data_IF_381498262522
#
_entry.id   IF_381498262522
#
_cell.length_a   1.000
_cell.length_b   1.000
_cell.length_c   1.000
_cell.angle_alpha   90.00
_cell.angle_beta   90.00
_cell.angle_gamma   90.00
#
_symmetry.space_group_name_H-M   'P 1'
#
loop_
_entity.id
_entity.type
_entity.pdbx_description
1 polymer ?
#
# COMPACT_ATOMS: atom_id res chain seq x y z
N UNK A 1 13.35 9.30 -11.31
CA UNK A 1 14.53 10.39 -10.95
C UNK A 1 14.08 10.25 -9.49
N UNK A 2 15.31 10.06 -8.58
CA UNK A 2 14.87 10.29 -7.15
C UNK A 2 14.84 11.98 -6.91
N UNK A 3 13.86 12.29 -6.02
CA UNK A 3 13.58 13.56 -6.03
C UNK A 3 14.34 14.33 -4.95
N UNK A 4 14.67 15.38 -4.92
CA UNK A 4 15.95 16.19 -4.49
C UNK A 4 15.31 16.04 -3.03
N UNK A 5 14.32 15.73 -2.44
CA UNK A 5 14.40 15.66 -0.60
C UNK A 5 15.10 14.61 -0.28
N UNK A 6 15.11 13.51 -1.04
CA UNK A 6 15.99 12.48 -1.19
C UNK A 6 17.76 12.25 -0.52
N UNK A 7 18.04 12.78 -1.69
CA UNK A 7 19.61 13.56 -1.60
C UNK A 7 19.98 14.27 -0.51
N UNK A 8 19.10 15.07 -0.12
CA UNK A 8 19.74 15.99 1.36
C UNK A 8 19.30 15.35 2.10
N UNK A 9 18.33 14.37 2.37
CA UNK A 9 18.29 13.07 3.33
C UNK A 9 19.66 12.03 3.61
N UNK A 10 20.16 12.09 2.37
CA UNK A 10 21.25 10.69 2.68
C UNK A 10 22.28 11.85 2.67
N UNK A 11 22.64 12.99 2.19
CA UNK A 11 23.63 13.94 2.39
C UNK A 11 23.65 14.16 3.77
N UNK A 12 22.56 14.37 4.79
CA UNK A 12 23.05 14.77 5.88
C UNK A 12 23.23 13.43 6.98
N UNK A 13 22.78 12.24 6.20
CA UNK A 13 22.91 10.87 7.05
C UNK A 13 24.12 10.66 7.01
N UNK A 14 25.01 11.02 5.69
CA UNK A 14 26.96 11.07 5.53
C UNK A 14 27.47 12.14 6.30
N UNK A 15 27.00 13.03 6.26
CA UNK A 15 27.92 14.43 6.96
C UNK A 15 27.37 14.03 8.67
N UNK A 16 26.72 13.27 9.17
CA UNK A 16 26.12 12.84 10.52
C UNK A 16 27.07 11.53 10.72
N UNK A 17 27.87 10.88 9.83
CA UNK A 17 28.07 9.40 10.05
C UNK A 17 29.70 9.94 9.99
N UNK A 18 30.25 11.43 9.52
CA UNK A 18 31.52 11.40 9.68
C UNK A 18 31.66 12.49 10.94
N UNK A 19 30.31 13.47 11.11
CA UNK A 19 30.80 14.09 12.68
C UNK A 19 30.00 14.21 13.61
N UNK A 20 29.17 13.04 13.27
CA UNK A 20 28.06 12.94 14.50
C UNK A 20 28.72 12.72 15.69
N UNK A 21 30.20 12.26 15.94
CA UNK A 21 31.39 12.37 16.97
C UNK A 21 31.22 13.62 17.95
N UNK A 22 31.09 14.58 17.17
CA UNK A 22 31.32 16.02 17.92
C UNK A 22 29.93 16.36 18.67
N UNK A 23 28.51 15.75 18.35
CA UNK A 23 27.61 15.70 18.95
C UNK A 23 28.05 15.03 20.15
N UNK A 24 27.23 16.20 21.56
CA UNK A 24 26.92 15.41 22.80
C UNK A 24 25.48 15.27 22.85
N UNK A 25 26.16 14.00 24.11
CA UNK A 25 24.19 13.07 24.04
C UNK A 25 23.93 12.02 23.51
N UNK A 26 22.90 11.33 23.40
CA UNK A 26 22.42 10.29 23.11
C UNK A 26 22.63 9.62 21.28
N UNK A 27 22.57 11.38 20.64
CA UNK A 27 23.04 11.20 19.35
C UNK A 27 24.57 11.07 18.82
N UNK A 28 25.53 11.02 20.36
CA UNK A 28 26.90 10.81 19.49
C UNK A 28 27.47 9.78 19.28
N UNK A 29 28.24 9.41 18.35
CA UNK A 29 29.02 8.48 18.17
C UNK A 29 30.61 7.93 17.93
N UNK A 30 31.03 6.72 18.19
CA UNK A 30 32.27 7.08 17.57
C UNK A 30 32.93 7.64 16.48
N UNK A 31 34.13 8.01 16.56
CA UNK A 31 34.59 8.84 15.44
C UNK A 31 34.94 7.43 14.22
N UNK A 32 34.15 7.95 12.98
CA UNK A 32 34.14 6.88 11.86
C UNK A 32 35.39 7.88 10.58
N UNK A 33 36.31 7.26 10.42
CA UNK A 33 37.34 7.95 9.19
C UNK A 33 36.51 7.50 7.96
N UNK A 34 36.54 8.67 7.07
CA UNK A 34 35.92 8.74 5.69
C UNK A 34 36.12 7.26 4.79
N UNK A 35 37.34 6.78 5.36
CA UNK A 35 38.05 5.59 4.62
C UNK A 35 37.41 4.23 4.82
N UNK A 36 36.16 4.19 6.19
CA UNK A 36 35.47 3.50 7.29
C UNK A 36 34.31 3.57 6.72
N UNK A 37 33.87 4.72 6.00
CA UNK A 37 32.53 4.53 5.57
C UNK A 37 32.42 4.00 4.42
N UNK A 38 33.44 4.28 3.46
CA UNK A 38 33.44 3.56 2.07
C UNK A 38 33.30 2.43 2.16
N UNK A 39 34.42 1.90 3.00
CA UNK A 39 34.77 0.30 3.23
C UNK A 39 32.95 -0.67 3.68
N UNK A 40 32.73 0.44 4.17
CA UNK A 40 31.16 -0.22 5.32
C UNK A 40 29.86 -0.05 3.87
N UNK A 41 29.88 0.77 3.38
CA UNK A 41 29.20 1.25 2.55
C UNK A 41 29.56 0.49 1.40
N UNK A 42 30.61 0.12 0.51
CA UNK A 42 30.41 -1.13 -0.60
C UNK A 42 31.30 -2.15 -0.63
N UNK A 43 31.90 -2.66 0.47
CA UNK A 43 32.52 -3.96 0.54
C UNK A 43 31.99 -4.60 1.72
N UNK A 44 31.06 -4.24 2.12
CA UNK A 44 30.48 -4.87 3.17
C UNK A 44 29.02 -5.32 2.66
N UNK A 45 28.33 -6.60 2.97
CA UNK A 45 27.02 -7.15 2.66
C UNK A 45 25.90 -6.74 3.77
N UNK A 46 26.42 -5.40 4.61
CA UNK A 46 25.75 -4.86 5.54
C UNK A 46 25.50 -3.17 4.97
N UNK A 47 26.43 -2.65 4.17
CA UNK A 47 25.96 -1.39 3.22
C UNK A 47 25.20 -1.50 2.39
N UNK A 48 25.97 -0.68 1.21
CA UNK A 48 24.76 -0.66 0.24
C UNK A 48 24.02 -2.32 -0.42
N UNK A 49 24.60 -2.87 -0.74
CA UNK A 49 24.98 -4.35 -1.33
C UNK A 49 24.58 -5.03 -0.22
N UNK A 50 23.45 -4.87 0.83
CA UNK A 50 22.91 -6.05 1.87
C UNK A 50 21.59 -6.42 1.24
N UNK A 51 21.17 -7.36 2.25
CA UNK A 51 19.49 -8.01 1.84
C UNK A 51 18.72 -7.22 1.21
N UNK A 52 18.52 -5.89 1.40
CA UNK A 52 17.16 -4.69 0.81
C UNK A 52 17.60 -4.68 -0.57
N UNK A 53 18.90 -4.23 -0.87
CA UNK A 53 19.24 -4.03 -2.51
C UNK A 53 19.11 -5.64 -3.11
N UNK A 54 19.54 -6.56 -2.84
CA UNK A 54 19.35 -8.08 -3.13
C UNK A 54 17.09 -8.46 -3.27
N UNK A 55 17.05 -8.58 -2.33
CA UNK A 55 15.42 -8.25 -2.54
C UNK A 55 15.14 -7.83 -3.35
N UNK A 56 15.11 -6.55 -3.63
CA UNK A 56 14.42 -5.23 -4.34
C UNK A 56 14.96 -5.60 -5.86
N UNK A 57 16.34 -5.99 -6.16
CA UNK A 57 16.67 -6.47 -7.41
C UNK A 57 16.06 -7.66 -7.94
N UNK A 58 15.49 -8.52 -7.12
CA UNK A 58 15.10 -9.95 -7.56
C UNK A 58 13.50 -9.91 -7.46
N UNK A 59 13.06 -10.05 -6.13
CA UNK A 59 11.57 -10.68 -5.89
C UNK A 59 10.92 -9.09 -6.56
N UNK A 60 11.22 -7.94 -5.26
CA UNK A 60 10.54 -6.69 -5.15
C UNK A 60 9.98 -6.35 -7.15
N UNK A 61 11.08 -6.27 -7.96
CA UNK A 61 11.18 -5.94 -9.32
C UNK A 61 10.37 -6.58 -10.17
N UNK A 62 10.20 -7.91 -10.07
CA UNK A 62 9.16 -8.99 -10.99
C UNK A 62 8.04 -9.03 -10.11
N UNK A 63 7.34 -8.36 -9.05
CA UNK A 63 6.65 -8.53 -8.37
C UNK A 63 5.94 -6.46 -8.76
N UNK A 64 6.40 -5.77 -8.91
CA UNK A 64 6.32 -4.45 -9.44
C UNK A 64 5.88 -4.83 -10.74
N UNK A 65 6.34 -5.61 -11.63
CA UNK A 65 6.41 -5.70 -13.37
C UNK A 65 5.02 -6.62 -13.54
N UNK A 66 4.83 -7.36 -12.67
CA UNK A 66 3.45 -8.35 -12.68
C UNK A 66 2.58 -7.55 -12.09
N UNK A 67 2.50 -6.74 -11.03
CA UNK A 67 1.25 -5.76 -10.94
C UNK A 67 1.07 -4.55 -11.78
N UNK A 68 1.87 -4.34 -12.81
CA UNK A 68 2.30 -3.00 -13.51
C UNK A 68 1.11 -3.90 -14.99
N UNK A 69 1.71 -5.42 -15.30
CA UNK A 69 1.14 -5.95 -16.43
C UNK A 69 -0.36 -5.97 -16.38
N UNK A 70 -0.58 -6.18 -14.94
CA UNK A 70 -2.07 -6.44 -14.31
C UNK A 70 -2.93 -5.25 -14.39
N UNK A 71 -2.33 -4.28 -14.46
CA UNK A 71 -2.81 -2.63 -14.38
C UNK A 71 -3.28 -2.18 -16.00
N UNK A 72 -2.15 -2.94 -16.20
CA UNK A 72 -2.58 -2.12 -18.12
C UNK A 72 -3.50 -3.27 -18.48
N UNK A 73 -4.12 -4.85 -18.13
CA UNK A 73 -4.35 -5.67 -18.54
C UNK A 73 -5.92 -4.98 -18.41
N UNK A 74 -6.59 -3.94 -17.37
CA UNK A 74 -7.67 -3.81 -17.70
C UNK A 74 -8.00 -4.46 -15.75
N UNK A 75 -7.22 -4.74 -15.10
CA UNK A 75 -7.69 -5.52 -14.03
C UNK A 75 -7.97 -4.76 -12.70
N UNK A 76 -7.63 -3.31 -12.85
CA UNK A 76 -8.07 -2.57 -12.04
C UNK A 76 -9.82 -1.93 -12.27
N UNK A 77 -10.21 -1.80 -13.50
CA UNK A 77 -11.49 -1.52 -13.45
C UNK A 77 -12.44 -2.84 -13.54
N UNK A 78 -12.06 -3.72 -13.52
CA UNK A 78 -12.73 -5.30 -13.24
C UNK A 78 -12.84 -5.30 -11.88
N UNK A 79 -11.71 -5.07 -10.80
CA UNK A 79 -12.03 -5.30 -9.72
C UNK A 79 -12.71 -4.39 -8.96
N UNK A 80 -12.92 -2.90 -9.51
CA UNK A 80 -13.38 -1.72 -9.14
C UNK A 80 -15.33 -1.88 -9.28
N UNK A 81 -15.66 -2.52 -10.55
CA UNK A 81 -16.98 -2.84 -11.16
C UNK A 81 -17.24 -4.30 -10.23
N UNK A 82 -16.77 -5.04 -9.77
CA UNK A 82 -17.12 -6.43 -9.15
C UNK A 82 -17.64 -5.79 -7.38
N UNK A 83 -16.55 -4.51 -6.92
CA UNK A 83 -16.53 -4.12 -6.16
C UNK A 83 -18.06 -3.22 -5.93
N UNK A 84 -18.25 -2.45 -6.85
CA UNK A 84 -19.15 -2.12 -7.11
C UNK A 84 -20.77 -2.48 -7.05
N UNK A 85 -20.60 -3.92 -8.09
CA UNK A 85 -21.49 -4.65 -7.94
C UNK A 85 -21.72 -5.53 -6.59
N UNK A 86 -20.92 -5.85 -5.73
CA UNK A 86 -20.76 -6.74 -4.49
C UNK A 86 -21.47 -5.44 -3.70
N UNK A 87 -21.03 -4.51 -3.09
CA UNK A 87 -20.94 -3.67 -2.10
C UNK A 87 -22.08 -2.00 -2.03
N UNK A 88 -22.16 -1.76 -3.34
CA UNK A 88 -22.61 -0.44 -3.74
C UNK A 88 -24.01 -0.64 -3.22
N UNK A 89 -25.45 -1.91 -3.15
CA UNK A 89 -26.26 -1.74 -2.61
C UNK A 89 -26.37 -1.92 -1.04
N UNK A 90 -25.34 -1.55 -0.62
CA UNK A 90 -25.36 -1.58 1.12
C UNK A 90 -25.25 -0.25 1.43
N UNK A 91 -25.99 0.15 3.10
CA UNK A 91 -25.78 1.00 3.70
C UNK A 91 -24.39 1.40 3.58
N UNK A 92 -24.40 3.20 2.73
CA UNK A 92 -23.04 3.47 2.99
C UNK A 92 -21.88 2.66 1.57
N UNK A 93 -22.75 2.47 0.66
CA UNK A 93 -22.09 1.38 -0.21
C UNK A 93 -20.80 2.06 -1.05
N UNK A 94 -20.82 3.23 -1.70
CA UNK A 94 -19.68 3.88 -2.34
C UNK A 94 -18.21 3.85 -1.71
N UNK A 95 -18.51 3.97 -0.18
CA UNK A 95 -17.26 4.03 0.76
C UNK A 95 -16.85 2.40 1.02
N UNK A 96 -17.55 1.86 0.90
CA UNK A 96 -17.15 -0.17 1.28
C UNK A 96 -16.74 -0.16 -0.25
N UNK A 97 -17.40 -0.10 -1.17
CA UNK A 97 -16.79 -0.28 -1.85
C UNK A 97 -15.42 -0.39 -2.61
N UNK A 98 -15.03 1.69 -1.81
CA UNK A 98 -13.48 2.10 -2.17
C UNK A 98 -12.90 0.66 -1.34
N UNK A 99 -12.94 -0.01 -0.39
CA UNK A 99 -12.81 -0.91 1.05
C UNK A 99 -12.12 -2.09 0.28
N UNK A 100 -12.84 -2.32 -0.40
CA UNK A 100 -13.63 -3.58 -1.05
C UNK A 100 -12.32 -3.96 -2.40
N UNK A 101 -12.63 -2.65 -3.00
CA UNK A 101 -11.70 -2.59 -4.36
C UNK A 101 -10.31 -2.26 -4.23
N UNK A 102 -9.97 -1.00 -2.74
CA UNK A 102 -8.26 -1.58 -2.45
C UNK A 102 -8.13 -2.31 -1.40
N UNK A 103 -8.59 -3.11 -1.51
CA UNK A 103 -7.88 -4.53 -0.50
C UNK A 103 -7.77 -5.22 -1.53
N UNK A 104 -8.74 -5.26 -3.23
CA UNK A 104 -8.82 -6.16 -3.82
C UNK A 104 -6.91 -5.91 -4.83
N UNK A 105 -6.88 -5.15 -4.89
CA UNK A 105 -6.31 -4.34 -6.15
C UNK A 105 -5.06 -4.16 -5.27
N UNK A 106 -4.79 -3.95 -3.53
CA UNK A 106 -3.58 -4.26 -2.79
C UNK A 106 -2.90 -5.47 -3.26
N UNK A 107 -3.55 -6.30 -2.92
CA UNK A 107 -3.41 -7.70 -2.84
C UNK A 107 -2.30 -8.11 -4.09
N UNK A 108 -2.41 -7.24 -5.41
CA UNK A 108 -1.57 -7.21 -6.61
C UNK A 108 -0.58 -6.27 -6.72
N UNK A 109 -1.11 -5.31 -5.97
CA UNK A 109 0.24 -3.73 -6.24
C UNK A 109 1.00 -3.78 -5.19
N UNK A 110 0.76 -4.25 -4.10
CA UNK A 110 1.17 -3.90 -2.96
C UNK A 110 2.18 -2.23 -2.38
N UNK A 111 1.22 -1.38 -3.25
CA UNK A 111 2.11 0.33 -3.39
C UNK A 111 0.18 0.72 -2.70
N UNK A 112 0.56 1.46 -1.72
CA UNK A 112 -0.02 2.07 -1.39
C UNK A 112 -0.64 3.60 -1.86
N UNK A 113 0.29 4.00 -2.78
CA UNK A 113 0.05 4.82 -3.66
C UNK A 113 -0.23 4.52 -4.75
N UNK A 114 0.37 3.64 -5.19
CA UNK A 114 -0.25 3.76 -6.85
C UNK A 114 -2.43 2.79 -6.37
N UNK A 115 -2.31 2.27 -5.51
CA UNK A 115 -3.83 1.67 -5.46
C UNK A 115 -4.71 3.20 -5.02
N UNK A 116 -4.04 4.05 -4.14
CA UNK A 116 -4.91 5.16 -3.95
C UNK A 116 -5.25 6.10 -5.01
N UNK A 117 -4.29 6.28 -6.32
CA UNK A 117 -4.27 6.62 -7.49
C UNK A 117 -4.77 6.04 -8.49
N UNK A 118 -4.90 4.82 -8.25
CA UNK A 118 -5.76 4.01 -9.66
C UNK A 118 -7.07 3.82 -9.31
N UNK A 119 -7.63 3.09 -7.57
CA UNK A 119 -8.83 3.53 -7.22
C UNK A 119 -9.66 4.48 -6.84
N UNK A 120 -9.51 5.58 -6.39
CA UNK A 120 -8.93 7.02 -5.90
C UNK A 120 -10.00 7.81 -7.18
N UNK A 121 -9.25 7.46 -8.43
CA UNK A 121 -9.87 8.18 -9.49
C UNK A 121 -11.26 8.11 -9.67
N UNK A 122 -11.84 7.15 -9.01
CA UNK A 122 -13.46 6.60 -9.73
C UNK A 122 -13.82 6.79 -7.87
N UNK A 123 -13.32 6.46 -7.09
CA UNK A 123 -14.20 5.77 -5.65
C UNK A 123 -14.36 6.95 -4.92
N UNK A 124 -13.67 7.92 -4.69
CA UNK A 124 -13.62 9.53 -4.35
C UNK A 124 -14.85 10.18 -5.13
N UNK A 125 -15.01 10.36 -6.19
CA UNK A 125 -16.05 10.91 -6.72
C UNK A 125 -17.69 10.60 -6.67
N UNK A 126 -17.47 8.93 -6.13
CA UNK A 126 -18.74 8.34 -6.27
C UNK A 126 -19.29 8.38 -4.40
N UNK A 127 -18.05 8.59 -3.73
CA UNK A 127 -18.31 8.91 -2.31
C UNK A 127 -18.75 10.02 -2.15
N UNK A 128 -18.41 11.46 -2.67
CA UNK A 128 -18.84 12.73 -2.95
C UNK A 128 -20.18 12.49 -3.26
N UNK A 129 -20.49 11.81 -4.49
CA UNK A 129 -22.24 11.94 -5.17
C UNK A 129 -22.89 10.95 -4.41
N UNK A 130 -22.33 10.10 -3.36
CA UNK A 130 -23.52 9.88 -2.48
C UNK A 130 -23.54 10.42 -0.74
N UNK A 131 -22.94 11.47 -0.72
CA UNK A 131 -23.31 12.59 0.51
C UNK A 131 -22.33 12.53 1.30
N UNK A 132 -20.90 11.66 1.04
CA UNK A 132 -19.58 12.01 2.15
C UNK A 132 -19.27 13.14 1.60
N UNK A 133 -18.68 13.74 2.60
CA UNK A 133 -17.46 14.82 2.23
C UNK A 133 -16.52 14.72 1.81
N UNK A 134 -15.53 15.47 1.02
CA UNK A 134 -14.67 15.65 0.29
C UNK A 134 -13.36 14.89 1.14
N UNK A 135 -12.95 15.71 2.43
CA UNK A 135 -12.16 15.34 3.06
C UNK A 135 -12.29 13.62 3.83
N UNK A 136 -13.35 12.98 4.28
CA UNK A 136 -13.30 11.73 4.55
C UNK A 136 -13.38 11.06 3.55
N UNK A 137 -13.70 11.43 2.17
CA UNK A 137 -13.84 10.29 1.28
C UNK A 137 -12.14 10.04 0.92
N UNK A 138 -11.30 11.02 1.00
CA UNK A 138 -10.17 10.77 0.53
C UNK A 138 -9.53 10.48 1.54
N UNK A 139 -9.74 10.60 3.19
CA UNK A 139 -9.44 9.68 4.39
C UNK A 139 -9.38 7.61 4.22
N UNK A 140 -11.07 7.83 3.65
CA UNK A 140 -10.79 6.33 3.40
C UNK A 140 -10.54 5.72 2.57
N UNK A 141 -10.26 6.27 1.62
CA UNK A 141 -9.04 6.39 -0.01
C UNK A 141 -7.78 5.73 0.20
N UNK A 142 -6.96 6.68 1.42
CA UNK A 142 -5.78 6.39 1.62
C UNK A 142 -5.71 5.50 2.56
N UNK A 143 -6.80 5.31 3.79
CA UNK A 143 -6.41 3.95 4.70
C UNK A 143 -6.36 3.08 3.68
N UNK A 144 -7.95 3.21 3.14
CA UNK A 144 -7.93 1.64 2.58
C UNK A 144 -6.86 1.27 1.75
N UNK A 145 -6.15 2.08 0.94
CA UNK A 145 -5.39 2.05 -0.02
C UNK A 145 -3.86 1.48 1.00
N UNK A 146 -3.75 1.88 2.11
CA UNK A 146 -2.78 1.46 2.90
C UNK A 146 -2.76 0.08 3.57
N UNK A 147 -3.34 -0.26 3.54
CA UNK A 147 -4.15 -1.71 3.89
C UNK A 147 -3.64 -2.46 3.02
N UNK A 148 -3.28 -2.05 1.29
CA UNK A 148 -2.69 -3.06 0.88
C UNK A 148 -1.70 -3.86 0.87
N UNK A 149 -0.65 -2.76 1.69
CA UNK A 149 0.11 -3.15 2.03
C UNK A 149 0.96 -4.53 2.61
N UNK A 150 -0.35 -4.59 3.88
CA UNK A 150 -0.29 -5.95 4.36
C UNK A 150 -1.45 -7.20 3.95
N UNK A 151 -1.81 -7.11 2.67
CA UNK A 151 -2.36 -7.61 2.24
C UNK A 151 -2.01 -8.50 1.37
N UNK A 152 -1.37 -9.64 1.55
CA UNK A 152 -0.91 -11.03 0.82
C UNK A 152 -2.55 -11.26 -0.16
N UNK A 153 -1.44 -11.80 -1.37
CA UNK A 153 -0.18 -12.41 -2.04
C UNK A 153 1.10 -11.89 -1.53
N UNK A 154 0.40 -10.48 -2.51
CA UNK A 154 2.38 -9.55 -2.97
C UNK A 154 2.48 -8.59 -1.47
N UNK A 155 1.61 -8.03 -1.11
CA UNK A 155 1.95 -7.25 -0.22
C UNK A 155 2.89 -5.96 -0.35
N UNK A 156 3.54 -4.86 0.82
CA UNK A 156 4.29 -4.37 -0.06
C UNK A 156 5.96 -4.55 0.18
N UNK A 157 7.19 -4.15 -0.29
CA UNK A 157 8.45 -4.19 -0.05
C UNK A 157 8.95 -4.68 0.94
N UNK A 158 8.29 -4.37 2.33
CA UNK A 158 8.53 -4.51 4.09
C UNK A 158 8.50 -5.95 3.90
N UNK A 159 7.41 -6.86 3.31
CA UNK A 159 7.15 -8.29 3.43
C UNK A 159 8.16 -9.10 2.96
N UNK A 160 8.93 -8.46 2.45
CA UNK A 160 10.10 -9.22 1.13
C UNK A 160 11.36 -9.22 2.27
N UNK A 161 11.81 -7.87 2.82
CA UNK A 161 12.49 -7.91 3.83
C UNK A 161 12.47 -8.09 4.87
N UNK A 162 11.24 -8.62 5.69
CA UNK A 162 11.06 -9.42 7.08
C UNK A 162 11.25 -10.49 6.42
N UNK A 163 10.92 -11.39 5.75
CA UNK A 163 11.23 -12.30 5.25
C UNK A 163 12.61 -13.00 5.49
N UNK A 164 13.38 -12.19 4.47
CA UNK A 164 15.11 -12.32 4.36
C UNK A 164 16.14 -12.06 5.57
N UNK A 165 15.39 -10.68 6.64
CA UNK A 165 15.94 -10.86 7.93
C UNK A 165 15.52 -11.94 8.54
N UNK A 166 14.74 -12.54 8.77
CA UNK A 166 13.58 -13.69 9.59
C UNK A 166 14.81 -15.48 9.23
N UNK A 167 15.07 -14.83 8.37
CA UNK A 167 15.31 -16.43 6.72
C UNK A 167 14.67 -17.23 6.99
N UNK A 168 13.50 -16.42 6.93
CA UNK A 168 12.10 -18.00 6.62
C UNK A 168 11.17 -17.27 5.65
N UNK A 169 11.09 -18.59 4.75
CA UNK A 169 10.46 -18.62 3.53
C UNK A 169 9.16 -17.02 3.39
N UNK A 170 8.73 -16.78 2.10
CA UNK A 170 8.04 -15.56 2.20
C UNK A 170 6.51 -15.78 2.68
N UNK A 171 6.18 -16.99 1.93
CA UNK A 171 4.95 -17.51 2.04
C UNK A 171 4.47 -17.39 3.49
N UNK A 172 5.35 -17.81 4.29
CA UNK A 172 5.51 -18.05 6.27
C UNK A 172 4.55 -16.30 6.51
N UNK A 173 5.57 -15.33 6.27
CA UNK A 173 5.30 -14.30 6.45
C UNK A 173 4.08 -13.58 5.85
N UNK A 174 3.83 -14.10 4.62
CA UNK A 174 2.40 -13.62 3.84
C UNK A 174 0.76 -14.56 4.56
N UNK A 175 1.33 -15.81 5.09
CA UNK A 175 1.08 -16.09 5.89
C UNK A 175 0.28 -15.72 7.25
N UNK A 176 1.61 -15.52 7.88
CA UNK A 176 0.99 -14.56 9.33
C UNK A 176 0.23 -13.29 8.87
N UNK A 177 0.42 -12.49 7.86
CA UNK A 177 -0.10 -11.29 7.65
C UNK A 177 -1.09 -11.61 7.38
N UNK A 178 -2.30 -12.76 6.87
CA UNK A 178 -3.71 -12.67 6.97
C UNK A 178 -4.33 -12.55 8.05
N UNK A 179 -4.04 -12.76 9.49
CA UNK A 179 -4.98 -12.42 10.14
C UNK A 179 -4.87 -10.70 10.56
N UNK A 180 -3.77 -9.84 10.47
CA UNK A 180 -3.97 -8.59 10.64
C UNK A 180 -4.48 -7.81 9.44
N UNK A 181 -4.40 -8.61 8.36
CA UNK A 181 -4.94 -7.78 7.14
C UNK A 181 -6.30 -7.91 6.93
N UNK A 182 -6.78 -9.09 7.82
CA UNK A 182 -8.55 -8.97 7.61
C UNK A 182 -8.96 -7.91 8.87
N UNK A 183 -8.56 -7.82 10.37
CA UNK A 183 -8.91 -7.04 11.13
C UNK A 183 -8.35 -5.81 10.75
N UNK A 184 -7.36 -5.31 10.17
CA UNK A 184 -7.55 -3.97 9.84
C UNK A 184 -8.60 -3.79 8.67
N UNK A 185 -8.99 -4.19 7.56
CA UNK A 185 -10.64 -3.96 6.58
C UNK A 185 -11.66 -4.34 7.24
N UNK A 186 -11.81 -5.15 8.23
CA UNK A 186 -12.74 -5.55 9.16
C UNK A 186 -12.91 -3.95 10.05
N UNK A 187 -12.11 -3.66 10.65
CA UNK A 187 -11.94 -2.48 11.95
C UNK A 187 -12.86 -1.02 10.73
N UNK A 188 -11.75 -1.17 9.49
CA UNK A 188 -12.30 0.06 8.35
C UNK A 188 -13.52 0.06 7.82
N UNK A 189 -14.45 -1.69 7.87
CA UNK A 189 -15.71 -1.71 7.29
C UNK A 189 -16.93 -1.29 8.24
N UNK A 190 -16.47 -1.52 8.93
CA UNK A 190 -17.26 -1.19 10.74
C UNK A 190 -17.28 0.42 10.78
N UNK A 191 -16.40 1.15 10.89
CA UNK A 191 -15.89 2.64 11.07
C UNK A 191 -16.76 3.35 9.88
N UNK A 192 -16.59 3.01 8.95
CA UNK A 192 -17.30 3.54 7.61
C UNK A 192 -19.13 2.74 7.38
N UNK A 193 -19.31 1.66 8.27
CA UNK A 193 -20.74 2.12 8.43
C UNK A 193 -21.15 2.64 9.15
N UNK A 194 -20.61 2.48 10.88
CA UNK A 194 -21.01 3.65 11.68
C UNK A 194 -20.86 5.30 11.09
N UNK A 195 -20.03 5.63 10.19
CA UNK A 195 -20.33 6.86 9.95
C UNK A 195 -21.45 7.37 8.72
N UNK A 196 -21.50 6.24 7.81
CA UNK A 196 -23.01 6.15 6.58
C UNK A 196 -24.01 6.17 7.68
N UNK A 197 -24.42 5.24 9.02
CA UNK A 197 -25.31 5.58 9.93
C UNK A 197 -25.87 6.80 10.52
N UNK A 198 -24.51 7.39 10.69
CA UNK A 198 -24.77 8.42 11.61
C UNK A 198 -25.37 9.90 10.56
N UNK A 199 -25.30 9.44 9.17
CA UNK A 199 -24.72 10.73 8.65
C UNK A 199 -26.74 10.09 7.37
N UNK A 200 -26.97 8.85 7.99
CA UNK A 200 -28.09 8.76 7.15
C UNK A 200 -28.19 8.45 5.53
N UNK A 201 -27.00 7.65 5.20
CA UNK A 201 -26.79 7.77 3.93
C UNK A 201 -27.38 5.95 3.55
N UNK A 202 -27.75 5.89 2.22
CA UNK A 202 -28.72 5.07 1.78
C UNK A 202 -27.56 4.17 0.64
N UNK A 203 -27.48 3.48 0.42
CA UNK A 203 -27.01 2.47 -1.15
C UNK A 203 -27.06 3.12 -2.29
N UNK A 204 -26.50 2.84 -2.98
CA UNK A 204 -26.36 3.28 -4.69
C UNK A 204 -27.46 2.75 -5.27
N UNK A 205 -28.50 3.29 -6.25
CA UNK A 205 -29.76 3.04 -6.86
C UNK A 205 -29.17 1.75 -7.57
N UNK A 206 -30.34 1.09 -7.59
CA UNK A 206 -30.22 -0.24 -8.66
C UNK A 206 -29.89 0.09 -9.96
N UNK A 207 -29.90 1.26 -10.80
CA UNK A 207 -29.72 1.82 -12.19
C UNK A 207 -28.15 2.04 -11.94
N UNK A 208 -27.71 2.33 -10.85
CA UNK A 208 -26.08 2.72 -10.80
C UNK A 208 -25.49 1.41 -10.38
N UNK A 209 -25.91 0.32 -9.86
CA UNK A 209 -25.17 -0.74 -10.05
C UNK A 209 -24.84 -1.71 -11.31
N UNK A 210 -23.63 -2.24 -11.35
CA UNK A 210 -23.37 -2.92 -12.40
C UNK A 210 -24.00 -4.69 -12.22
N UNK A 211 -24.13 -5.22 -12.87
CA UNK A 211 -24.77 -6.63 -12.27
C UNK A 211 -23.69 -7.55 -12.58
N UNK A 212 -23.62 -8.30 -11.30
CA UNK A 212 -22.67 -9.38 -11.08
C UNK A 212 -22.38 -10.13 -12.07
N UNK A 213 -23.32 -10.57 -12.31
CA UNK A 213 -23.14 -11.67 -14.19
C UNK A 213 -22.47 -11.31 -15.27
N UNK A 214 -23.10 -9.86 -15.35
CA UNK A 214 -22.15 -8.87 -16.61
C UNK A 214 -20.74 -8.54 -16.35
N UNK A 215 -19.98 -8.13 -14.82
CA UNK A 215 -19.23 -8.34 -14.33
C UNK A 215 -18.28 -9.17 -14.82
N UNK A 216 -18.55 -10.56 -13.91
CA UNK A 216 -17.85 -11.69 -14.24
C UNK A 216 -17.87 -12.22 -16.09
N UNK A 217 -19.02 -11.72 -17.06
CA UNK A 217 -18.95 -12.31 -18.40
C UNK A 217 -17.95 -11.07 -18.87
N UNK A 218 -17.64 -9.89 -18.79
CA UNK A 218 -16.73 -9.46 -19.37
C UNK A 218 -15.24 -9.54 -19.22
N UNK A 219 -14.98 -10.74 -17.29
CA UNK A 219 -14.11 -10.41 -17.44
C UNK A 219 -12.56 -9.37 -17.09
N UNK A 220 -11.40 -9.74 -17.71
CA UNK A 220 -10.38 -8.39 -17.97
C UNK A 220 -10.34 -8.00 -19.49
#
# INVERSE_FOLDING_TARGET
>A
VIGNTLVVIIFICLVYGIWGHLIEGSLSHREFTLMWIIDHLFYTVTGIFSTPLGVSATFIFLFILFGKFLEVSGAGQFFIDLSVAGMGKYRGGAAKTAIVASSILGTISGSAVANTVTTGAFTIPLMKKTGYKGHFSAAVEAVSSTGGQIMPPIMGASAFIIASYLGVPYMEVAVAAILPAILYYCCLYFQVDMRARRLGLVGLKKEELPKMSSVLKKGF
#
